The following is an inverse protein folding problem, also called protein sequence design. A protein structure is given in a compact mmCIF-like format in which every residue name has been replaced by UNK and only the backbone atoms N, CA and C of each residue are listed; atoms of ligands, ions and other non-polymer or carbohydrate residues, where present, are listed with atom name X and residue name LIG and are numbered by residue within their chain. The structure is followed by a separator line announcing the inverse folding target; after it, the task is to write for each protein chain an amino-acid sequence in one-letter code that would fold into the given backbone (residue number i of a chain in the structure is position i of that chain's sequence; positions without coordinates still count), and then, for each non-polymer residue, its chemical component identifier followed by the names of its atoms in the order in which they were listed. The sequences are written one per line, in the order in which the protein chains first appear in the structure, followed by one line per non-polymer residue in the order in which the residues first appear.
data_IF_363445324412
#
_entry.id   IF_363445324412
#
_cell.length_a   1.000
_cell.length_b   1.000
_cell.length_c   1.000
_cell.angle_alpha   90.00
_cell.angle_beta   90.00
_cell.angle_gamma   90.00
#
_symmetry.space_group_name_H-M   'P 1'
#
loop_
_entity.id
_entity.type
_entity.pdbx_description
1 polymer ?
#
# COMPACT_ATOMS: atom_id res chain seq x y z
N UNK A 1 -9.89 37.31 66.91
CA UNK A 1 -10.87 37.33 68.57
C UNK A 1 -12.43 37.14 68.63
N UNK A 2 -12.34 35.90 68.95
CA UNK A 2 -13.89 35.21 68.73
C UNK A 2 -15.02 36.06 69.42
N UNK A 3 -16.09 35.49 69.30
CA UNK A 3 -17.03 35.61 70.16
C UNK A 3 -18.44 34.39 69.66
N UNK A 4 -18.58 33.02 70.50
CA UNK A 4 -19.58 32.18 70.06
C UNK A 4 -20.31 32.70 71.24
N UNK A 5 -21.91 32.31 70.78
CA UNK A 5 -22.99 32.15 72.00
C UNK A 5 -24.11 31.27 70.84
N UNK A 6 -24.45 30.28 71.76
CA UNK A 6 -24.85 29.07 71.77
C UNK A 6 -26.32 28.95 71.36
N UNK A 7 -27.27 28.56 70.83
CA UNK A 7 -28.39 27.41 70.76
C UNK A 7 -30.12 27.83 71.86
N UNK A 8 -30.90 27.25 71.23
CA UNK A 8 -32.04 26.93 71.52
C UNK A 8 -33.23 26.63 70.75
N UNK A 9 -33.48 25.76 70.01
CA UNK A 9 -34.63 24.62 70.04
C UNK A 9 -36.07 25.02 70.62
N UNK A 10 -36.64 24.84 69.39
CA UNK A 10 -38.12 23.72 68.97
C UNK A 10 -39.67 24.87 69.14
N UNK A 11 -40.92 24.77 68.50
CA UNK A 11 -41.53 23.18 68.08
C UNK A 11 -42.79 23.66 67.56
N UNK A 12 -42.98 22.62 66.41
CA UNK A 12 -44.81 22.00 65.98
C UNK A 12 -45.61 22.69 65.58
N UNK A 13 -45.41 22.36 64.05
CA UNK A 13 -47.07 21.61 64.09
C UNK A 13 -48.59 22.70 63.87
N UNK A 14 -49.22 22.41 62.50
CA UNK A 14 -49.66 21.64 61.60
C UNK A 14 -50.92 22.01 60.76
N UNK A 15 -51.30 21.84 59.72
CA UNK A 15 -52.58 21.59 58.89
C UNK A 15 -53.68 22.83 58.74
N UNK A 16 -54.29 23.10 57.59
CA UNK A 16 -55.00 21.90 56.63
C UNK A 16 -55.83 22.86 55.55
N UNK A 17 -55.56 22.51 54.43
CA UNK A 17 -56.84 22.38 53.28
C UNK A 17 -57.78 23.43 52.39
N UNK A 18 -58.11 22.68 51.10
CA UNK A 18 -58.98 23.32 50.63
C UNK A 18 -58.79 24.24 49.05
N UNK A 19 -58.38 23.74 47.69
CA UNK A 19 -59.52 22.31 47.24
C UNK A 19 -60.33 23.37 45.83
N UNK A 20 -59.97 22.68 44.96
CA UNK A 20 -60.70 22.40 43.18
C UNK A 20 -60.06 23.17 42.42
N UNK A 21 -59.78 22.67 40.91
CA UNK A 21 -60.31 21.48 40.95
C UNK A 21 -59.44 21.21 39.18
N UNK A 22 -58.83 20.31 38.20
CA UNK A 22 -59.58 19.40 37.69
C UNK A 22 -59.46 19.38 36.28
N UNK A 23 -58.30 18.38 35.75
CA UNK A 23 -58.95 18.11 34.10
C UNK A 23 -57.64 16.71 33.65
N UNK A 24 -58.11 15.84 33.83
CA UNK A 24 -57.44 14.54 33.02
C UNK A 24 -56.27 13.98 32.70
N UNK A 25 -55.81 12.73 33.32
CA UNK A 25 -55.43 11.41 32.95
C UNK A 25 -55.26 11.12 31.70
N UNK A 26 -54.31 10.71 30.83
CA UNK A 26 -54.54 9.58 29.77
C UNK A 26 -53.17 9.02 29.65
N UNK A 27 -52.74 7.71 30.66
CA UNK A 27 -51.70 7.49 30.52
C UNK A 27 -50.85 7.14 29.00
N UNK A 28 -49.82 7.55 28.63
CA UNK A 28 -48.85 7.01 27.69
C UNK A 28 -47.52 5.96 28.20
N UNK A 29 -47.44 4.84 27.98
CA UNK A 29 -46.50 3.86 27.98
C UNK A 29 -45.58 4.35 27.54
N UNK A 30 -44.77 4.47 28.19
CA UNK A 30 -43.18 4.69 27.70
C UNK A 30 -42.60 3.40 27.55
N UNK A 31 -42.68 2.86 26.42
CA UNK A 31 -42.33 2.09 25.50
C UNK A 31 -41.04 2.02 25.79
N UNK A 32 -39.96 1.27 27.11
CA UNK A 32 -38.71 1.16 27.17
C UNK A 32 -38.08 0.36 26.08
N UNK A 33 -37.49 0.92 24.80
CA UNK A 33 -37.03 -0.49 24.18
C UNK A 33 -35.50 -0.56 24.70
N UNK A 34 -35.37 -1.96 24.96
CA UNK A 34 -34.62 -2.50 25.87
C UNK A 34 -33.39 -2.96 24.69
N UNK A 35 -32.19 -1.63 24.88
CA UNK A 35 -31.38 -2.02 24.19
C UNK A 35 -30.04 -2.71 24.90
N UNK A 36 -30.47 -4.01 24.81
CA UNK A 36 -29.72 -5.13 26.22
C UNK A 36 -27.79 -4.93 25.48
N UNK A 37 -27.99 -4.54 24.19
CA UNK A 37 -26.60 -5.54 23.59
C UNK A 37 -25.68 -3.85 23.91
N UNK A 38 -25.67 -2.82 24.51
CA UNK A 38 -25.40 -1.79 24.85
C UNK A 38 -24.64 -1.65 26.17
N UNK A 39 -25.36 -2.59 26.91
CA UNK A 39 -24.82 -2.65 28.58
C UNK A 39 -23.86 -4.32 28.68
N UNK A 40 -24.14 -5.10 27.76
CA UNK A 40 -23.05 -6.25 28.00
C UNK A 40 -21.70 -5.59 27.01
N UNK A 41 -21.91 -4.92 25.94
CA UNK A 41 -20.55 -4.17 25.68
C UNK A 41 -19.41 -3.52 25.95
N UNK A 42 -20.05 -2.17 26.89
CA UNK A 42 -19.96 -1.55 28.03
C UNK A 42 -18.95 -2.52 29.36
N UNK A 43 -19.91 -3.80 29.73
CA UNK A 43 -19.29 -4.50 30.75
C UNK A 43 -18.39 -5.64 30.15
N UNK A 44 -18.18 -5.76 29.26
CA UNK A 44 -16.74 -6.71 28.13
C UNK A 44 -16.12 -5.29 27.96
N UNK A 45 -15.96 -4.71 28.10
CA UNK A 45 -15.44 -3.41 27.33
C UNK A 45 -14.93 -3.18 29.26
N UNK A 46 -15.81 -2.85 30.01
CA UNK A 46 -15.03 -2.53 31.40
C UNK A 46 -14.58 -3.80 32.00
N UNK A 47 -14.43 -4.76 31.82
CA UNK A 47 -13.89 -5.98 32.30
C UNK A 47 -12.54 -5.94 31.40
N UNK A 48 -12.19 -5.53 30.68
CA UNK A 48 -10.84 -5.58 29.50
C UNK A 48 -10.06 -4.16 30.29
N UNK A 49 -10.85 -3.24 30.29
CA UNK A 49 -10.18 -1.90 30.92
C UNK A 49 -9.60 -2.37 32.27
N UNK A 50 -10.15 -3.57 33.09
CA UNK A 50 -9.61 -3.88 34.82
C UNK A 50 -8.10 -4.40 34.32
N UNK A 51 -8.13 -4.64 33.68
CA UNK A 51 -6.52 -6.24 33.19
C UNK A 51 -5.86 -4.77 32.41
N UNK A 52 -6.37 -3.21 32.02
CA UNK A 52 -4.85 -2.52 31.91
C UNK A 52 -4.16 -2.01 32.55
N UNK A 53 -5.29 -1.70 33.89
CA UNK A 53 -4.35 -0.74 35.03
C UNK A 53 -3.10 -1.55 35.30
N UNK A 54 -2.32 -2.78 35.59
CA UNK A 54 -1.59 -3.62 36.06
C UNK A 54 -0.42 -3.76 35.09
N UNK A 55 -0.55 -3.18 33.44
CA UNK A 55 0.39 -3.62 32.28
C UNK A 55 0.94 -2.01 31.15
N UNK A 56 2.08 -1.49 31.51
CA UNK A 56 2.55 -0.60 30.83
C UNK A 56 2.38 -1.02 29.14
N UNK A 57 2.73 0.16 28.48
CA UNK A 57 3.02 0.76 27.25
C UNK A 57 2.75 -0.66 26.15
N UNK A 58 3.49 -1.82 26.28
CA UNK A 58 3.80 -2.94 25.73
C UNK A 58 1.83 -3.48 25.35
N UNK A 59 1.42 -3.42 26.64
CA UNK A 59 0.19 -4.00 26.34
C UNK A 59 -0.91 -3.31 25.08
N UNK A 60 -0.37 -2.05 24.84
CA UNK A 60 -1.54 -1.25 23.95
C UNK A 60 -0.89 -2.05 22.15
N UNK A 61 0.01 -2.45 22.50
CA UNK A 61 1.07 -3.25 20.79
C UNK A 61 0.13 -4.51 20.94
N UNK A 62 -0.35 -5.24 21.79
CA UNK A 62 -0.74 -6.57 21.49
C UNK A 62 -1.76 -6.68 21.46
N UNK A 63 -2.64 -5.57 22.47
CA UNK A 63 -4.51 -4.69 21.66
C UNK A 63 -4.46 -4.71 20.21
N UNK A 64 -3.44 -3.51 20.16
CA UNK A 64 -3.60 -3.70 18.40
C UNK A 64 -3.28 -4.44 17.63
N UNK A 65 -2.67 -5.62 17.81
CA UNK A 65 -2.68 -6.66 17.02
C UNK A 65 -3.94 -7.57 16.90
N UNK A 66 -4.46 -8.15 18.22
CA UNK A 66 -5.20 -8.45 18.77
C UNK A 66 -6.49 -8.25 17.19
N UNK A 67 -6.72 -6.97 17.86
CA UNK A 67 -7.96 -6.23 16.99
C UNK A 67 -7.85 -6.56 15.58
N UNK A 68 -6.40 -6.10 14.86
CA UNK A 68 -6.20 -6.51 13.74
C UNK A 68 -6.32 -8.43 13.43
N UNK A 69 -6.28 -8.66 14.05
CA UNK A 69 -6.40 -10.26 13.70
C UNK A 69 -7.58 -10.36 13.61
N UNK A 70 -8.85 -10.08 14.46
CA UNK A 70 -10.20 -10.10 14.85
C UNK A 70 -10.48 -9.32 13.32
N UNK A 71 -9.99 -8.34 12.52
CA UNK A 71 -10.96 -7.50 12.14
C UNK A 71 -10.53 -8.56 10.27
N UNK A 72 -9.56 -9.36 10.34
CA UNK A 72 -9.38 -10.39 9.13
C UNK A 72 -10.39 -11.54 9.28
N UNK A 73 -11.37 -11.96 10.17
CA UNK A 73 -11.95 -12.72 10.32
C UNK A 73 -13.47 -12.62 9.02
N UNK A 74 -13.45 -12.91 8.28
CA UNK A 74 -14.87 -12.43 7.37
C UNK A 74 -16.44 -13.12 8.15
N UNK A 75 -16.46 -12.61 9.13
CA UNK A 75 -17.68 -13.53 9.68
C UNK A 75 -18.89 -12.72 10.01
N UNK A 76 -19.10 -11.50 9.28
CA UNK A 76 -20.23 -10.25 9.59
C UNK A 76 -20.67 -10.29 8.21
N UNK A 77 -20.86 -11.33 7.28
CA UNK A 77 -21.45 -11.22 5.97
C UNK A 77 -23.18 -11.37 5.68
N UNK A 78 -23.47 -11.73 6.74
CA UNK A 78 -24.70 -12.12 6.89
C UNK A 78 -25.95 -11.16 7.27
N UNK A 79 -26.01 -10.42 7.73
CA UNK A 79 -26.92 -9.26 8.52
C UNK A 79 -26.82 -8.21 8.14
N UNK A 80 -26.69 -7.44 6.87
CA UNK A 80 -26.71 -6.33 6.39
C UNK A 80 -27.86 -6.06 4.87
N UNK A 81 -28.76 -6.49 5.21
CA UNK A 81 -29.99 -6.45 3.67
C UNK A 81 -30.41 -4.96 4.27
N UNK A 82 -30.47 -3.98 4.85
CA UNK A 82 -31.56 -2.65 5.50
C UNK A 82 -30.42 -1.78 4.69
N UNK A 83 -30.54 -1.64 3.34
CA UNK A 83 -30.09 -0.36 2.70
C UNK A 83 -30.55 1.03 3.43
N UNK A 84 -31.53 1.04 3.81
CA UNK A 84 -32.08 2.23 4.40
C UNK A 84 -31.07 2.86 5.42
N UNK A 85 -30.67 1.83 6.84
CA UNK A 85 -30.41 2.65 7.73
C UNK A 85 -28.46 2.90 7.96
N UNK A 86 -28.05 2.76 6.82
CA UNK A 86 -26.86 3.42 6.05
C UNK A 86 -26.70 4.83 5.92
N UNK A 87 -27.58 5.34 5.56
CA UNK A 87 -27.64 6.96 5.05
C UNK A 87 -27.11 7.57 5.75
N UNK A 88 -25.62 8.79 5.49
CA UNK A 88 -25.83 9.66 6.18
C UNK A 88 -27.12 10.44 6.70
N UNK A 89 -27.46 11.08 8.11
CA UNK A 89 -28.14 12.11 8.46
C UNK A 89 -27.14 13.58 7.99
N UNK A 90 -28.40 14.26 7.23
CA UNK A 90 -28.20 16.15 7.16
C UNK A 90 -27.38 16.54 8.50
N UNK A 91 -27.61 16.43 9.64
CA UNK A 91 -26.94 16.45 10.87
C UNK A 91 -26.35 15.51 11.58
N UNK A 92 -25.54 14.58 11.00
CA UNK A 92 -24.05 13.89 11.09
C UNK A 92 -23.08 14.81 11.02
N UNK A 93 -22.58 15.59 11.51
CA UNK A 93 -21.63 16.44 11.33
C UNK A 93 -20.28 15.82 11.52
N UNK A 94 -19.32 15.74 10.55
CA UNK A 94 -18.14 15.47 10.84
C UNK A 94 -16.69 16.12 10.51
N UNK A 95 -16.30 16.33 11.34
CA UNK A 95 -14.87 16.98 11.66
C UNK A 95 -13.41 16.50 11.11
N UNK A 96 -12.64 16.95 10.36
CA UNK A 96 -11.40 16.80 10.15
C UNK A 96 -10.25 17.58 11.30
N UNK A 97 -9.52 16.53 12.30
CA UNK A 97 -8.54 17.56 12.48
C UNK A 97 -7.07 16.84 12.48
N UNK A 98 -6.14 18.17 12.39
CA UNK A 98 -4.63 17.57 12.14
C UNK A 98 -4.57 16.96 13.40
N UNK A 99 -3.47 16.20 13.07
CA UNK A 99 -3.10 14.92 14.19
C UNK A 99 -1.29 14.94 13.60
N UNK A 100 -0.63 14.91 14.98
CA UNK A 100 0.58 14.42 14.51
C UNK A 100 0.83 13.31 13.93
N UNK A 101 1.83 12.80 13.08
CA UNK A 101 1.84 11.82 12.25
C UNK A 101 2.45 10.48 13.14
N UNK A 102 1.80 9.92 12.86
CA UNK A 102 1.81 7.93 13.23
C UNK A 102 1.56 7.97 14.71
N UNK A 103 0.54 9.05 15.51
CA UNK A 103 -0.11 9.10 16.97
C UNK A 103 -1.85 9.03 16.52
N UNK A 104 -2.15 8.55 15.03
CA UNK A 104 -3.43 8.58 15.23
C UNK A 104 -4.63 7.98 15.33
N UNK A 105 -3.95 6.44 15.52
CA UNK A 105 -4.56 5.05 16.23
C UNK A 105 -4.22 5.60 17.54
N UNK A 106 -3.24 5.58 18.57
CA UNK A 106 -3.11 6.18 19.73
C UNK A 106 -4.09 7.52 20.24
N UNK A 107 -4.20 8.13 19.67
CA UNK A 107 -5.35 9.09 19.86
C UNK A 107 -7.38 8.72 19.76
N UNK A 108 -7.13 7.83 18.78
CA UNK A 108 -8.58 6.84 18.65
C UNK A 108 -9.06 6.65 19.71
N UNK A 109 -7.33 5.62 20.66
CA UNK A 109 -7.57 5.12 22.24
C UNK A 109 -8.02 5.87 23.20
N UNK A 110 -7.13 6.84 23.16
CA UNK A 110 -7.46 7.88 24.13
C UNK A 110 -8.61 8.56 24.25
N UNK A 111 -9.73 9.09 22.79
CA UNK A 111 -10.65 9.42 22.83
C UNK A 111 -11.38 8.52 23.57
N UNK A 112 -11.49 7.27 23.65
CA UNK A 112 -12.10 5.96 23.85
C UNK A 112 -12.10 6.10 25.43
N UNK A 113 -10.61 5.62 26.19
CA UNK A 113 -10.56 5.48 27.22
C UNK A 113 -11.02 6.66 27.88
N UNK A 114 -11.17 7.67 27.52
CA UNK A 114 -11.73 9.19 28.19
C UNK A 114 -13.36 8.90 28.06
N UNK A 115 -14.07 8.65 27.38
CA UNK A 115 -15.28 8.05 27.11
C UNK A 115 -15.87 7.13 27.98
N UNK A 116 -15.09 5.81 28.01
CA UNK A 116 -15.20 4.64 28.97
C UNK A 116 -14.62 4.78 30.59
N UNK A 117 -14.04 5.84 30.80
CA UNK A 117 -13.52 5.95 31.80
C UNK A 117 -14.58 5.31 33.27
N UNK A 118 -14.04 4.98 34.18
CA UNK A 118 -15.38 4.03 35.03
C UNK A 118 -16.02 5.36 36.34
N UNK A 119 -15.09 6.44 36.14
CA UNK A 119 -15.37 7.05 37.63
C UNK A 119 -15.84 8.60 37.35
N UNK A 120 -15.07 8.97 35.63
CA UNK A 120 -16.02 10.02 35.40
C UNK A 120 -15.80 9.70 33.81
N UNK A 121 -16.97 9.25 33.23
CA UNK A 121 -16.75 9.39 31.13
C UNK A 121 -17.23 10.51 30.37
N UNK A 122 -16.33 10.80 29.62
CA UNK A 122 -15.82 12.57 29.28
C UNK A 122 -16.57 12.06 27.65
N UNK A 123 -17.61 12.07 27.16
CA UNK A 123 -18.11 11.85 25.62
C UNK A 123 -17.95 13.33 24.78
N UNK A 124 -16.15 13.34 24.69
CA UNK A 124 -15.73 14.64 24.00
C UNK A 124 -16.18 14.15 22.41
N UNK A 125 -16.32 13.02 21.74
CA UNK A 125 -16.73 12.92 20.37
C UNK A 125 -18.35 11.43 20.66
N UNK A 126 -18.44 11.15 19.33
CA UNK A 126 -19.90 10.03 18.94
C UNK A 126 -18.82 9.20 18.57
N UNK A 127 -17.82 9.66 17.82
CA UNK A 127 -17.16 8.58 16.99
C UNK A 127 -15.53 9.48 16.74
N UNK A 128 -14.85 8.30 16.42
CA UNK A 128 -13.12 8.85 16.28
C UNK A 128 -12.68 7.59 14.99
N UNK A 129 -12.61 8.49 13.96
CA UNK A 129 -11.93 7.48 12.65
C UNK A 129 -10.32 7.96 12.67
N UNK A 130 -9.25 7.37 12.66
CA UNK A 130 -7.82 7.23 12.38
C UNK A 130 -7.82 6.04 11.44
N UNK A 131 -6.44 6.55 10.73
CA UNK A 131 -6.77 5.54 9.64
C UNK A 131 -5.47 5.79 8.86
N UNK A 132 -4.36 4.49 9.26
CA UNK A 132 -3.16 4.65 8.91
C UNK A 132 -2.20 4.69 7.19
N UNK A 133 -3.78 4.84 6.39
CA UNK A 133 -3.58 4.96 4.83
C UNK A 133 -3.73 6.94 4.79
N UNK A 134 -4.19 7.48 5.96
CA UNK A 134 -4.33 8.93 5.83
C UNK A 134 -3.58 9.55 7.38
N UNK A 135 -2.18 9.77 6.68
CA UNK A 135 -1.21 10.28 8.08
C UNK A 135 -1.55 11.64 8.59
N UNK A 136 -1.22 11.91 9.50
CA UNK A 136 -1.23 13.01 9.68
C UNK A 136 -3.05 14.17 10.13
N UNK A 137 -4.12 13.54 10.03
CA UNK A 137 -5.06 13.92 10.22
C UNK A 137 -6.15 12.32 10.66
N UNK A 138 -7.22 13.22 11.59
CA UNK A 138 -8.16 12.29 12.16
C UNK A 138 -9.48 12.60 11.45
N UNK A 139 -10.54 11.73 11.84
CA UNK A 139 -11.98 12.50 11.79
C UNK A 139 -12.62 12.09 13.06
N UNK A 140 -13.64 12.97 13.11
CA UNK A 140 -14.42 12.69 14.33
C UNK A 140 -15.92 13.05 14.59
N UNK A 141 -16.47 12.51 14.62
CA UNK A 141 -18.17 12.73 14.17
C UNK A 141 -18.77 13.59 15.89
N UNK A 142 -18.92 15.34 15.51
CA UNK A 142 -19.46 16.02 16.89
C UNK A 142 -20.33 16.73 16.26
N UNK A 143 -21.37 17.49 17.65
CA UNK A 143 -22.21 18.42 16.91
C UNK A 143 -21.93 19.62 16.11
N UNK A 144 -20.73 20.03 16.55
CA UNK A 144 -20.96 21.64 16.56
C UNK A 144 -18.92 21.65 16.57
N UNK A 145 -18.43 22.85 15.91
CA UNK A 145 -17.13 23.13 15.67
C UNK A 145 -15.98 23.39 17.54
N UNK A 146 -17.29 23.49 18.21
CA UNK A 146 -16.76 23.96 19.67
C UNK A 146 -16.52 22.80 20.00
N UNK A 147 -17.17 21.80 19.70
CA UNK A 147 -16.75 20.30 20.86
C UNK A 147 -15.47 19.60 20.03
N UNK A 148 -15.36 19.92 18.70
CA UNK A 148 -14.23 19.80 17.43
C UNK A 148 -13.18 20.28 18.61
N UNK A 149 -13.10 22.18 18.55
CA UNK A 149 -11.93 22.25 19.27
C UNK A 149 -11.70 22.24 21.03
N UNK A 150 -12.75 21.50 21.77
CA UNK A 150 -12.38 21.21 23.21
C UNK A 150 -12.08 19.74 23.02
N UNK A 151 -11.99 18.80 22.01
CA UNK A 151 -11.44 17.44 21.83
C UNK A 151 -9.86 17.62 21.54
N UNK A 152 -9.83 18.62 20.69
CA UNK A 152 -8.35 18.73 20.49
C UNK A 152 -7.46 19.39 21.54
N UNK A 153 -8.06 20.61 22.33
CA UNK A 153 -7.36 20.88 23.38
C UNK A 153 -7.17 19.81 24.46
N UNK A 154 -7.87 18.84 24.32
CA UNK A 154 -7.76 18.28 25.67
C UNK A 154 -6.48 17.03 25.18
N UNK A 155 -6.67 16.78 23.99
CA UNK A 155 -5.25 15.48 23.37
C UNK A 155 -4.36 16.68 22.82
N UNK A 156 -2.55 16.52 23.10
CA UNK A 156 -1.94 17.41 22.92
C UNK A 156 -1.47 16.65 21.55
N UNK A 157 -1.82 15.60 20.97
CA UNK A 157 -0.90 15.47 19.63
C UNK A 157 -2.13 16.00 18.51
N UNK A 158 -2.99 16.48 18.89
CA UNK A 158 -4.39 16.99 18.29
C UNK A 158 -3.94 18.71 17.60
N UNK A 159 -4.09 19.13 16.43
CA UNK A 159 -3.82 20.70 16.41
C UNK A 159 -5.03 21.67 16.36
N UNK A 160 -5.36 22.10 17.32
CA UNK A 160 -6.13 22.83 17.36
C UNK A 160 -6.57 23.97 16.84
N UNK A 161 -5.94 24.41 15.64
CA UNK A 161 -6.05 25.58 14.63
C UNK A 161 -6.51 24.47 13.20
N UNK A 162 -6.29 23.59 12.53
CA UNK A 162 -6.23 22.67 11.78
C UNK A 162 -7.41 21.70 12.24
N UNK A 163 -8.74 22.71 11.83
CA UNK A 163 -10.23 21.88 12.36
C UNK A 163 -11.21 22.57 10.72
N UNK A 164 -11.63 21.12 10.04
CA UNK A 164 -12.08 21.80 8.82
C UNK A 164 -13.48 20.82 9.01
N UNK A 165 -14.82 21.31 8.69
CA UNK A 165 -15.91 20.35 8.65
C UNK A 165 -15.49 19.64 7.16
N UNK A 166 -16.24 18.16 7.15
CA UNK A 166 -15.73 17.46 6.57
C UNK A 166 -17.18 17.53 5.31
N UNK A 167 -17.52 17.93 4.18
CA UNK A 167 -18.69 17.40 2.91
C UNK A 167 -18.80 16.49 2.87
N UNK A 168 -20.55 16.52 2.17
CA UNK A 168 -21.23 15.54 2.73
C UNK A 168 -20.91 14.03 1.91
N UNK A 169 -20.20 14.70 0.61
CA UNK A 169 -19.90 14.03 -0.32
C UNK A 169 -18.74 13.47 0.24
N UNK A 170 -18.02 13.53 0.89
CA UNK A 170 -16.35 12.69 1.35
C UNK A 170 -16.52 12.13 2.75
N UNK A 171 -17.79 12.42 3.00
CA UNK A 171 -17.81 11.95 4.17
C UNK A 171 -18.15 9.82 4.32
N UNK A 172 -18.61 9.67 2.88
CA UNK A 172 -18.21 8.26 2.57
C UNK A 172 -17.16 7.64 2.43
N UNK A 173 -16.38 8.38 1.48
CA UNK A 173 -15.18 8.28 0.87
C UNK A 173 -14.23 7.82 2.52
N UNK A 174 -14.61 8.87 3.58
CA UNK A 174 -13.77 8.69 4.86
C UNK A 174 -13.96 6.89 5.29
N UNK A 175 -14.86 6.44 5.08
CA UNK A 175 -15.76 5.21 6.18
C UNK A 175 -15.20 4.28 4.64
N UNK A 176 -14.81 4.71 3.41
CA UNK A 176 -14.49 3.82 2.38
C UNK A 176 -13.26 3.04 2.31
N UNK A 177 -13.34 1.97 2.65
CA UNK A 177 -11.39 1.27 2.64
C UNK A 177 -11.34 1.03 1.46
N UNK A 178 -10.23 2.12 1.49
CA UNK A 178 -9.20 1.88 0.07
C UNK A 178 -8.36 0.39 0.16
N UNK A 179 -8.76 -0.35 -0.24
CA UNK A 179 -8.57 -2.08 -0.40
C UNK A 179 -7.49 -1.73 0.16
N UNK A 180 -6.81 -2.43 1.72
CA UNK A 180 -5.87 -2.32 2.16
C UNK A 180 -4.87 -3.38 0.96
N UNK A 181 -3.94 -2.25 0.94
CA UNK A 181 -2.83 -2.57 -0.82
C UNK A 181 -2.86 -4.61 -0.10
N UNK A 182 -3.94 -5.21 -1.01
CA UNK A 182 -3.52 -6.67 -0.85
C UNK A 182 -2.94 -7.03 -1.14
N UNK A 183 -1.76 -8.17 -1.02
CA UNK A 183 -0.80 -8.93 -1.70
C UNK A 183 -1.88 -9.35 -3.08
N UNK A 184 -1.59 -9.53 -3.51
CA UNK A 184 -2.29 -9.83 -4.93
C UNK A 184 -1.54 -11.33 -5.86
N UNK A 185 -1.63 -11.78 -5.82
CA UNK A 185 -1.75 -13.24 -7.10
C UNK A 185 -0.35 -12.51 -7.92
N UNK A 186 0.66 -13.19 -8.20
CA UNK A 186 1.05 -12.87 -9.81
C UNK A 186 1.29 -11.33 -9.98
N UNK A 187 1.95 -10.63 -9.17
CA UNK A 187 2.07 -9.23 -9.14
C UNK A 187 4.01 -9.62 -8.26
N UNK A 188 4.09 -8.45 -9.70
CA UNK A 188 5.85 -8.01 -9.25
C UNK A 188 6.01 -6.85 -8.31
N UNK A 189 7.44 -7.53 -7.66
CA UNK A 189 7.52 -6.67 -6.25
C UNK A 189 9.03 -6.02 -6.44
N UNK A 190 9.60 -5.43 -5.78
CA UNK A 190 10.61 -4.72 -5.43
C UNK A 190 11.41 -4.98 -3.79
N UNK A 191 12.81 -5.84 -4.08
CA UNK A 191 13.21 -6.15 -2.84
C UNK A 191 14.05 -5.19 -2.22
N UNK A 192 13.85 -4.25 -1.13
CA UNK A 192 14.30 -3.02 -0.46
C UNK A 192 14.82 -3.59 0.61
N UNK A 193 15.00 -4.66 1.00
CA UNK A 193 15.88 -5.23 2.19
C UNK A 193 17.41 -5.05 2.40
N UNK A 194 17.62 -4.12 3.49
CA UNK A 194 18.78 -3.82 3.90
C UNK A 194 19.66 -5.00 4.98
N UNK A 195 18.86 -5.93 5.18
CA UNK A 195 19.67 -7.10 5.72
C UNK A 195 20.83 -7.95 5.17
N UNK A 196 21.87 -8.12 5.55
CA UNK A 196 22.73 -8.82 4.92
C UNK A 196 22.34 -10.19 4.76
N UNK A 197 21.59 -10.60 5.06
CA UNK A 197 20.98 -12.35 4.24
C UNK A 197 20.47 -11.33 2.56
N UNK A 198 19.95 -10.22 2.66
CA UNK A 198 19.11 -10.23 1.28
C UNK A 198 19.68 -8.93 1.18
N UNK A 199 20.80 -8.20 1.22
CA UNK A 199 21.56 -6.92 0.26
C UNK A 199 21.90 -7.18 -0.63
N UNK A 200 22.12 -8.59 -1.21
CA UNK A 200 22.64 -8.78 -2.65
C UNK A 200 21.15 -8.69 -3.78
N UNK A 201 19.77 -8.68 -3.36
CA UNK A 201 18.93 -8.43 -4.00
C UNK A 201 18.12 -7.48 -4.12
N UNK A 202 19.25 -6.43 -3.19
CA UNK A 202 19.07 -5.04 -3.35
C UNK A 202 18.78 -4.59 -4.44
N UNK A 203 16.86 -4.21 -5.04
CA UNK A 203 16.44 -3.55 -6.38
C UNK A 203 16.46 -4.57 -7.36
N UNK A 204 16.32 -6.18 -7.10
CA UNK A 204 15.76 -7.24 -8.18
C UNK A 204 14.62 -7.03 -7.90
N UNK A 205 14.12 -7.24 -9.24
CA UNK A 205 12.59 -8.29 -9.23
C UNK A 205 12.34 -9.34 -8.64
N UNK A 206 10.97 -9.94 -8.22
CA UNK A 206 10.62 -10.84 -7.42
C UNK A 206 8.83 -10.79 -8.55
N UNK A 207 8.48 -12.29 -8.10
CA UNK A 207 7.04 -12.52 -8.68
C UNK A 207 6.28 -13.04 -7.21
N UNK A 208 5.40 -12.08 -6.82
CA UNK A 208 4.48 -13.00 -5.69
C UNK A 208 3.69 -13.89 -6.32
N UNK A 209 3.65 -15.14 -5.19
CA UNK A 209 3.09 -15.98 -5.52
C UNK A 209 2.54 -16.39 -4.03
N UNK A 210 0.78 -16.81 -4.19
CA UNK A 210 0.33 -17.06 -3.35
C UNK A 210 0.27 -18.83 -3.30
N UNK A 211 0.36 -19.23 -2.05
CA UNK A 211 0.44 -20.29 -1.54
C UNK A 211 -0.58 -20.65 -0.33
N UNK A 212 -1.55 -21.75 -0.07
CA UNK A 212 -2.49 -21.63 0.73
C UNK A 212 -3.01 -20.20 1.25
N UNK A 213 -2.88 -20.15 2.53
CA UNK A 213 -2.81 -18.51 2.83
C UNK A 213 -1.87 -18.16 3.49
N UNK A 214 -0.42 -17.75 2.76
CA UNK A 214 0.58 -17.35 2.74
C UNK A 214 1.19 -17.01 1.63
N UNK A 215 1.93 -15.84 1.26
CA UNK A 215 2.75 -15.24 -0.44
C UNK A 215 3.73 -15.85 0.32
N UNK A 216 4.64 -16.04 -1.05
CA UNK A 216 5.63 -16.27 -1.46
C UNK A 216 6.18 -15.53 -2.14
N UNK A 217 7.94 -14.90 -2.27
CA UNK A 217 8.05 -14.27 -3.02
C UNK A 217 9.41 -15.14 -4.27
N UNK A 218 9.09 -15.29 -5.62
CA UNK A 218 9.65 -16.31 -6.12
C UNK A 218 10.90 -15.13 -6.79
N UNK A 219 12.11 -15.23 -6.46
CA UNK A 219 13.85 -14.45 -6.39
C UNK A 219 14.33 -15.46 -7.55
N UNK A 220 15.38 -14.53 -8.68
CA UNK A 220 16.39 -15.52 -9.21
C UNK A 220 17.64 -15.80 -8.61
N UNK A 221 17.96 -16.52 -7.95
CA UNK A 221 19.41 -16.72 -7.48
C UNK A 221 20.09 -16.35 -7.91
N UNK A 222 20.97 -15.51 -6.67
CA UNK A 222 22.49 -14.99 -6.92
C UNK A 222 23.44 -15.93 -6.07
N UNK A 223 24.40 -17.21 -6.73
CA UNK A 223 24.82 -17.76 -5.90
C UNK A 223 26.47 -17.61 -7.03
N UNK A 224 27.11 -16.88 -5.64
CA UNK A 224 28.41 -17.05 -5.69
C UNK A 224 29.55 -16.77 -4.63
N UNK A 225 30.88 -16.33 -4.81
CA UNK A 225 31.63 -15.79 -3.65
C UNK A 225 31.81 -14.19 -4.16
N UNK A 226 31.42 -13.49 -4.52
CA UNK A 226 31.35 -12.03 -4.90
C UNK A 226 30.46 -11.55 -4.38
N UNK A 227 30.17 -10.42 -3.94
CA UNK A 227 29.50 -9.33 -2.64
C UNK A 227 28.16 -9.40 -3.57
N UNK A 228 27.96 -9.12 -5.38
CA UNK A 228 26.59 -9.16 -5.63
C UNK A 228 27.11 -10.30 -6.99
N UNK A 229 26.16 -11.71 -6.81
CA UNK A 229 26.69 -12.60 -8.14
C UNK A 229 25.68 -12.47 -9.14
N UNK A 230 26.13 -12.49 -10.37
CA UNK A 230 25.00 -12.60 -11.50
C UNK A 230 23.67 -13.08 -10.93
N UNK A 231 22.64 -12.75 -11.31
CA UNK A 231 21.46 -13.24 -11.50
C UNK A 231 21.49 -14.42 -12.62
N UNK A 232 20.82 -15.90 -11.80
CA UNK A 232 20.82 -17.30 -12.81
C UNK A 232 20.08 -17.99 -12.44
N UNK A 233 19.77 -18.60 -13.04
CA UNK A 233 18.45 -19.83 -12.29
C UNK A 233 19.53 -20.82 -12.12
N UNK A 234 18.96 -21.88 -10.99
CA UNK A 234 19.64 -22.89 -10.05
C UNK A 234 18.84 -24.06 -10.47
N UNK A 235 18.88 -24.65 -11.94
CA UNK A 235 18.64 -26.12 -11.93
C UNK A 235 18.97 -26.95 -10.52
N UNK A 236 17.96 -28.00 -10.58
CA UNK A 236 18.12 -28.58 -9.37
C UNK A 236 19.49 -29.75 -9.71
N UNK A 237 19.36 -30.17 -11.24
CA UNK A 237 20.54 -30.93 -11.47
C UNK A 237 21.94 -30.49 -11.92
N UNK A 238 21.74 -29.26 -12.47
CA UNK A 238 22.84 -28.19 -12.17
C UNK A 238 24.07 -28.14 -10.69
N UNK A 239 22.85 -27.63 -10.09
CA UNK A 239 22.80 -27.74 -8.37
C UNK A 239 23.59 -29.31 -8.31
N UNK A 240 22.91 -30.17 -7.96
CA UNK A 240 23.81 -31.56 -7.92
C UNK A 240 24.94 -31.73 -8.49
N UNK A 241 25.15 -31.46 -9.72
CA UNK A 241 26.20 -31.53 -10.35
C UNK A 241 27.45 -30.77 -10.12
N UNK A 242 27.04 -29.20 -9.56
CA UNK A 242 28.33 -28.73 -8.93
C UNK A 242 28.85 -28.64 -7.25
N UNK A 243 27.22 -28.53 -6.62
CA UNK A 243 27.57 -28.94 -5.32
C UNK A 243 27.71 -30.33 -4.64
N UNK A 244 27.45 -31.19 -5.14
CA UNK A 244 27.12 -33.06 -4.73
C UNK A 244 25.27 -32.68 -4.47
N UNK A 245 25.17 -34.09 -4.40
CA UNK A 245 23.64 -34.70 -3.67
C UNK A 245 23.64 -34.53 -2.08
N UNK A 246 24.50 -34.46 -1.71
CA UNK A 246 24.73 -34.10 0.01
C UNK A 246 24.23 -33.09 0.75
N UNK A 247 24.62 -31.87 -0.45
CA UNK A 247 24.18 -30.14 0.22
C UNK A 247 22.95 -29.66 -0.80
N UNK A 248 22.70 -30.84 -1.57
CA UNK A 248 21.08 -30.24 -2.24
C UNK A 248 19.84 -31.37 -1.76
N UNK A 249 19.06 -31.17 -1.17
CA UNK A 249 17.99 -31.93 -0.65
C UNK A 249 16.83 -31.73 -1.13
N UNK A 250 16.32 -32.73 -2.67
CA UNK A 250 15.26 -32.93 -2.70
C UNK A 250 13.84 -32.90 -2.11
N UNK A 251 12.76 -32.34 -1.79
CA UNK A 251 11.26 -32.50 -1.11
C UNK A 251 10.98 -33.53 -1.41
N UNK A 252 10.13 -34.17 -0.95
CA UNK A 252 9.03 -35.39 -1.16
C UNK A 252 8.39 -35.15 -2.36
N UNK A 253 7.85 -33.73 -2.50
CA UNK A 253 7.10 -33.42 -3.75
C UNK A 253 7.77 -33.32 -5.22
N UNK A 254 9.03 -33.58 -5.18
CA UNK A 254 9.98 -33.54 -6.03
C UNK A 254 10.05 -32.21 -7.18
N UNK A 255 9.08 -31.13 -6.43
CA UNK A 255 8.86 -29.87 -7.38
C UNK A 255 9.63 -28.69 -6.70
N UNK A 256 10.50 -29.56 -5.61
CA UNK A 256 11.44 -28.08 -4.72
C UNK A 256 12.59 -28.78 -4.07
N UNK A 257 13.65 -28.60 -3.62
CA UNK A 257 15.11 -28.69 -3.02
C UNK A 257 15.39 -27.51 -2.77
N UNK A 258 16.05 -28.07 -1.49
CA UNK A 258 16.73 -27.35 -0.25
C UNK A 258 18.24 -27.21 -0.43
N UNK A 259 19.12 -25.58 -0.53
CA UNK A 259 20.36 -25.84 -0.73
C UNK A 259 20.89 -24.81 0.28
N UNK A 260 21.34 -24.55 1.07
CA UNK A 260 22.26 -23.80 2.10
C UNK A 260 20.55 -22.80 2.87
N UNK A 261 20.05 -24.06 3.59
CA UNK A 261 19.07 -23.38 4.28
C UNK A 261 17.50 -22.71 3.25
N UNK A 262 17.87 -22.31 2.64
CA UNK A 262 16.75 -22.01 1.36
C UNK A 262 16.19 -22.43 0.29
N UNK A 263 15.14 -22.26 0.38
CA UNK A 263 13.70 -23.24 -0.44
C UNK A 263 13.96 -23.18 -1.97
N UNK A 264 13.96 -23.88 -2.97
CA UNK A 264 14.50 -23.56 -4.19
C UNK A 264 13.36 -24.28 -5.19
N UNK A 265 12.29 -23.98 -6.10
CA UNK A 265 11.96 -24.38 -7.36
C UNK A 265 12.80 -25.66 -7.64
N UNK A 266 12.41 -26.81 -8.14
CA UNK A 266 12.92 -27.44 -9.76
C UNK A 266 13.61 -26.84 -10.70
N UNK A 267 13.24 -25.64 -11.25
CA UNK A 267 13.52 -24.97 -12.32
C UNK A 267 14.61 -23.74 -12.03
N UNK A 268 14.76 -23.69 -10.32
CA UNK A 268 15.87 -22.92 -9.84
C UNK A 268 15.32 -21.75 -9.35
N UNK A 269 14.66 -21.34 -9.25
CA UNK A 269 13.90 -20.14 -8.51
C UNK A 269 13.74 -20.06 -6.90
N UNK A 270 14.78 -19.23 -6.56
CA UNK A 270 13.95 -18.80 -5.04
C UNK A 270 13.45 -18.24 -4.60
N UNK A 271 12.62 -19.42 -3.50
CA UNK A 271 11.26 -19.11 -2.48
C UNK A 271 11.40 -18.64 -1.84
N UNK A 272 10.85 -17.22 -0.77
CA UNK A 272 11.02 -17.08 0.14
C UNK A 272 9.74 -16.01 0.82
N UNK A 273 9.54 -16.90 1.79
CA UNK A 273 8.01 -15.83 2.93
C UNK A 273 8.39 -14.65 2.68
N UNK A 274 6.90 -14.05 2.29
CA UNK A 274 6.96 -12.59 2.60
C UNK A 274 7.26 -11.84 3.64
N UNK A 275 7.04 -12.74 5.13
CA UNK A 275 7.76 -12.51 6.16
C UNK A 275 9.00 -12.59 6.50
N UNK A 276 9.86 -12.79 6.05
CA UNK A 276 11.11 -12.84 6.06
C UNK A 276 12.24 -11.82 5.16
N UNK A 277 11.69 -10.74 3.99
CA UNK A 277 11.89 -10.08 3.11
C UNK A 277 11.18 -9.09 3.09
N UNK A 278 11.48 -7.50 3.25
CA UNK A 278 11.16 -6.42 2.64
C UNK A 278 11.24 -6.05 1.57
N UNK A 279 10.09 -5.49 0.61
CA UNK A 279 9.37 -5.67 -0.53
C UNK A 279 8.60 -4.23 -0.39
N UNK A 280 8.84 -3.49 -1.66
CA UNK A 280 8.33 -2.57 -2.55
C UNK A 280 6.97 -3.06 -3.06
N UNK A 281 6.15 -3.18 -2.93
CA UNK A 281 4.73 -2.98 -3.83
C UNK A 281 4.04 -1.77 -4.26
N UNK A 282 4.62 -1.95 -5.73
CA UNK A 282 3.14 -0.58 -6.39
C UNK A 282 3.19 -1.49 -7.63
N UNK A 283 2.13 -0.19 -7.72
CA UNK A 283 1.53 -1.17 -9.29
C UNK A 283 2.64 -0.38 -10.81
N UNK A 284 3.89 0.03 -10.42
CA UNK A 284 4.59 0.54 -11.48
C UNK A 284 5.44 -0.44 -11.34
N UNK A 285 5.90 -1.39 -10.75
CA UNK A 285 6.83 -2.41 -10.40
C UNK A 285 6.71 -3.36 -11.52
N UNK A 286 7.79 -3.64 -12.45
CA UNK A 286 7.76 -4.40 -13.84
C UNK A 286 9.52 -4.77 -13.71
N UNK A 287 9.27 -6.15 -14.01
CA UNK A 287 10.65 -6.88 -14.53
C UNK A 287 11.16 -6.39 -15.41
N UNK A 288 12.76 -5.70 -15.58
CA UNK A 288 13.18 -5.64 -16.86
C UNK A 288 13.31 -7.36 -17.82
N UNK A 289 13.57 -7.05 -19.43
CA UNK A 289 13.67 -7.81 -20.42
C UNK A 289 14.59 -9.45 -19.69
N UNK A 290 15.62 -8.80 -19.07
CA UNK A 290 16.37 -10.35 -18.72
C UNK A 290 15.90 -10.84 -17.85
N UNK A 291 15.26 -10.32 -16.57
CA UNK A 291 14.54 -10.59 -15.62
C UNK A 291 12.97 -11.69 -16.20
N UNK A 292 12.29 -11.02 -16.73
CA UNK A 292 10.79 -11.24 -16.90
C UNK A 292 11.81 -13.01 -17.91
N UNK A 293 12.41 -13.01 -18.78
CA UNK A 293 12.70 -13.92 -19.47
C UNK A 293 13.35 -14.92 -18.99
N UNK A 294 13.76 -14.64 -17.67
CA UNK A 294 14.49 -15.94 -16.70
C UNK A 294 13.19 -16.40 -15.86
N UNK A 295 11.97 -15.69 -15.36
CA UNK A 295 10.59 -15.98 -15.45
C UNK A 295 9.34 -16.72 -16.43
N UNK A 296 9.87 -16.50 -17.89
CA UNK A 296 8.80 -16.93 -18.72
C UNK A 296 9.57 -18.44 -18.52
N UNK A 297 10.55 -19.31 -18.62
CA UNK A 297 11.03 -20.55 -18.17
C UNK A 297 10.20 -21.53 -17.33
N UNK A 298 9.46 -20.39 -16.63
CA UNK A 298 9.14 -21.30 -14.71
C UNK A 298 7.61 -21.31 -14.98
N UNK A 299 7.25 -22.44 -14.36
CA UNK A 299 6.12 -22.63 -13.97
C UNK A 299 5.57 -22.18 -13.20
N UNK A 300 6.19 -21.27 -12.01
CA UNK A 300 5.70 -20.44 -11.27
C UNK A 300 4.76 -18.64 -11.79
N UNK A 301 5.06 -18.60 -13.15
CA UNK A 301 4.60 -17.26 -13.42
C UNK A 301 3.63 -17.92 -14.63
N UNK A 302 1.76 -17.61 -14.65
CA UNK A 302 0.86 -17.93 -14.96
C UNK A 302 1.13 -17.39 -16.21
N UNK A 303 0.42 -17.93 -17.35
CA UNK A 303 0.25 -17.58 -18.96
C UNK A 303 -0.65 -16.29 -19.03
N UNK A 304 -1.91 -15.70 -18.19
CA UNK A 304 -2.29 -14.85 -18.13
C UNK A 304 -1.74 -13.77 -17.33
N UNK A 305 -1.05 -13.69 -16.83
CA UNK A 305 -0.12 -12.99 -15.71
C UNK A 305 1.28 -12.63 -16.64
N UNK A 306 2.07 -13.55 -17.29
CA UNK A 306 2.72 -13.62 -18.27
C UNK A 306 2.58 -12.39 -19.70
N UNK A 307 1.37 -12.76 -20.45
CA UNK A 307 0.65 -12.12 -21.08
C UNK A 307 0.47 -10.40 -20.90
N UNK A 308 0.07 -10.10 -19.68
CA UNK A 308 -0.08 -8.96 -18.72
C UNK A 308 1.28 -8.40 -19.22
N UNK A 309 2.07 -9.10 -18.21
CA UNK A 309 3.57 -8.17 -17.88
C UNK A 309 4.35 -8.03 -19.07
N UNK A 310 4.15 -8.49 -20.08
CA UNK A 310 5.01 -8.53 -21.84
C UNK A 310 4.24 -7.46 -21.97
N UNK A 311 2.77 -7.38 -22.06
CA UNK A 311 2.07 -6.06 -22.83
C UNK A 311 2.33 -4.56 -21.71
N UNK A 312 2.38 -4.82 -20.89
CA UNK A 312 2.79 -3.99 -19.36
C UNK A 312 4.32 -3.60 -19.65
N UNK A 313 5.54 -4.07 -19.80
CA UNK A 313 6.84 -4.42 -19.96
C UNK A 313 7.18 -3.29 -21.53
N UNK A 314 6.29 -3.72 -22.89
CA UNK A 314 6.04 -3.12 -23.49
C UNK A 314 5.95 -1.69 -23.99
N UNK A 315 4.43 -1.68 -22.98
CA UNK A 315 4.30 0.01 -22.86
C UNK A 315 4.65 1.18 -21.89
N UNK A 316 5.78 0.13 -21.27
CA UNK A 316 6.81 1.39 -20.47
C UNK A 316 7.83 2.11 -21.88
N UNK A 317 7.94 1.31 -22.90
CA UNK A 317 9.13 1.58 -23.72
C UNK A 317 8.86 2.22 -24.97
N UNK A 318 6.96 2.46 -24.78
CA UNK A 318 6.18 3.54 -25.75
C UNK A 318 6.09 4.70 -25.79
N UNK A 319 6.37 5.54 -26.39
CA UNK A 319 5.71 6.92 -26.26
C UNK A 319 5.19 7.67 -27.59
N UNK A 320 4.41 8.80 -27.12
CA UNK A 320 3.48 8.85 -28.46
C UNK A 320 4.42 9.43 -29.32
N UNK A 321 4.48 9.65 -30.80
CA UNK A 321 4.89 9.72 -31.62
C UNK A 321 6.76 8.62 -31.97
N UNK A 322 6.67 7.81 -30.80
CA UNK A 322 7.63 6.73 -31.41
C UNK A 322 7.17 5.81 -32.63
N UNK A 323 8.48 6.01 -33.04
CA UNK A 323 8.18 4.71 -35.18
C UNK A 323 8.37 3.58 -34.36
N UNK A 324 7.81 2.57 -34.98
CA UNK A 324 7.40 1.27 -34.49
C UNK A 324 7.25 0.33 -35.71
N UNK A 325 8.27 -0.97 -35.44
CA UNK A 325 7.70 -1.95 -36.38
C UNK A 325 7.12 -2.63 -36.02
N UNK A 326 5.59 -3.64 -36.99
CA UNK A 326 5.05 -4.44 -36.73
C UNK A 326 5.85 -5.22 -37.15
N UNK A 327 5.83 -6.59 -36.33
CA UNK A 327 6.30 -7.54 -36.39
C UNK A 327 5.55 -9.40 -36.31
N UNK A 328 4.38 -8.82 -36.23
CA UNK A 328 3.66 -9.96 -36.02
C UNK A 328 1.98 -9.49 -37.13
N UNK A 329 1.31 -10.40 -37.71
CA UNK A 329 -0.33 -10.29 -38.37
C UNK A 329 0.33 -10.12 -39.68
N UNK A 330 -0.63 -9.25 -40.56
CA UNK A 330 -1.09 -9.05 -42.00
C UNK A 330 -0.09 -7.60 -42.22
N UNK A 331 0.31 -6.76 -41.46
CA UNK A 331 1.15 -5.92 -41.85
C UNK A 331 2.62 -6.09 -41.37
N UNK A 332 2.82 -7.19 -41.02
CA UNK A 332 4.34 -7.40 -40.47
C UNK A 332 5.49 -7.06 -41.59
N UNK A 333 6.29 -6.41 -40.63
CA UNK A 333 7.25 -5.73 -42.15
C UNK A 333 7.30 -4.06 -42.17
N UNK A 334 5.63 -3.23 -41.78
CA UNK A 334 5.54 -2.11 -42.00
C UNK A 334 5.72 -0.79 -40.79
N UNK A 335 6.22 -0.21 -40.99
CA UNK A 335 6.56 0.74 -40.38
C UNK A 335 5.25 1.76 -39.76
N UNK A 336 5.37 2.15 -38.87
CA UNK A 336 3.85 2.89 -38.50
C UNK A 336 4.46 4.20 -37.00
N UNK A 337 4.01 4.84 -37.06
CA UNK A 337 3.66 6.33 -35.98
C UNK A 337 2.89 5.77 -34.36
N UNK A 338 3.02 6.23 -33.69
CA UNK A 338 2.30 5.98 -32.40
C UNK A 338 1.93 6.99 -32.12
N UNK A 339 0.21 6.98 -32.14
CA UNK A 339 -0.98 7.52 -31.99
C UNK A 339 -1.14 7.67 -30.97
N UNK A 340 -1.07 6.93 -30.13
CA UNK A 340 -2.15 6.28 -29.07
C UNK A 340 -1.10 5.37 -28.11
N UNK A 341 -1.35 5.42 -26.78
CA UNK A 341 -1.04 4.20 -25.78
C UNK A 341 -2.08 3.84 -25.12
N UNK A 342 -2.78 2.48 -25.38
CA UNK A 342 -3.72 2.06 -24.38
C UNK A 342 -2.78 1.11 -23.75
N UNK A 343 -3.76 0.91 -22.94
CA UNK A 343 -3.55 -0.56 -21.90
C UNK A 343 -3.06 -2.14 -22.23
N UNK A 344 -3.55 -2.38 -23.71
CA UNK A 344 -3.39 -3.92 -24.11
C UNK A 344 -3.27 -3.98 -25.74
N UNK A 345 -3.71 -2.27 -26.25
CA UNK A 345 -2.96 -1.80 -27.91
C UNK A 345 -2.51 -0.46 -27.89
N UNK A 346 -1.85 -0.70 -29.02
CA UNK A 346 -1.39 0.82 -29.27
C UNK A 346 -1.58 1.15 -30.16
N UNK A 347 -2.48 2.36 -30.95
CA UNK A 347 -2.80 2.70 -32.27
C UNK A 347 -2.10 3.34 -33.24
N UNK A 348 -1.23 2.30 -33.93
CA UNK A 348 -0.12 2.66 -34.84
C UNK A 348 -0.99 3.67 -36.24
N UNK A 349 -0.13 4.75 -36.55
CA UNK A 349 -0.80 5.30 -37.72
C UNK A 349 0.41 4.80 -38.88
N UNK A 350 0.05 3.72 -40.11
CA UNK A 350 0.99 3.41 -40.70
C UNK A 350 1.02 3.85 -42.03
N UNK A 351 1.79 4.79 -42.05
CA UNK A 351 1.97 6.01 -43.49
C UNK A 351 1.95 5.11 -44.70
N UNK A 352 2.50 4.12 -45.24
CA UNK A 352 2.79 3.07 -46.27
C UNK A 352 1.21 2.53 -46.49
N UNK A 353 0.60 1.87 -45.96
CA UNK A 353 -0.51 1.87 -46.00
C UNK A 353 -2.12 3.41 -45.89
N UNK A 354 -1.62 4.06 -45.60
CA UNK A 354 -2.50 5.19 -45.26
C UNK A 354 -3.91 5.01 -44.37
N UNK A 355 -3.14 3.91 -43.27
CA UNK A 355 -4.41 3.51 -42.35
C UNK A 355 -3.95 3.82 -40.77
N UNK A 356 -4.61 4.10 -39.83
CA UNK A 356 -4.56 4.29 -38.37
C UNK A 356 -5.22 2.81 -37.95
N UNK A 357 -5.02 2.09 -36.81
CA UNK A 357 -5.13 0.59 -37.03
C UNK A 357 -4.70 0.24 -35.45
N UNK A 358 -5.67 -0.30 -34.38
CA UNK A 358 -4.82 -0.83 -33.90
C UNK A 358 -4.35 -2.16 -33.70
N UNK A 359 -3.41 -2.39 -32.73
CA UNK A 359 -2.12 -3.26 -32.58
C UNK A 359 -2.28 -3.68 -31.22
N UNK A 360 -1.87 -4.85 -31.64
CA UNK A 360 -1.49 -5.24 -30.11
C UNK A 360 -0.09 -4.73 -29.52
N UNK A 361 0.22 -4.46 -28.33
CA UNK A 361 1.77 -3.98 -27.92
C UNK A 361 2.94 -5.08 -28.08
N UNK A 362 2.17 -5.93 -28.00
CA UNK A 362 3.26 -7.15 -28.08
C UNK A 362 3.27 -7.23 -29.38
N UNK A 363 2.56 -7.03 -30.20
CA UNK A 363 3.13 -6.89 -32.20
C UNK A 363 3.84 -6.06 -32.70
N UNK A 364 4.11 -5.10 -31.93
CA UNK A 364 5.04 -3.97 -32.23
C UNK A 364 6.05 -4.01 -31.81
N UNK A 365 7.40 -3.40 -32.04
CA UNK A 365 8.71 -3.22 -32.07
C UNK A 365 8.91 -1.82 -32.06
N UNK A 366 10.02 -1.00 -30.71
CA UNK A 366 10.60 0.17 -31.71
C UNK A 366 11.60 0.21 -32.54
N UNK A 367 11.41 1.30 -33.56
CA UNK A 367 12.12 1.52 -34.86
C UNK A 367 13.05 1.47 -34.47
N UNK A 368 14.26 2.19 -34.47
CA UNK A 368 15.42 2.94 -34.84
C UNK A 368 16.17 2.88 -36.36
N UNK A 369 16.60 4.08 -36.65
CA UNK A 369 17.10 4.40 -37.81
C UNK A 369 18.73 4.73 -37.40
N UNK A 370 19.63 4.56 -38.29
CA UNK A 370 20.97 4.94 -38.53
C UNK A 370 20.78 6.92 -38.46
N UNK A 371 21.59 6.81 -37.31
CA UNK A 371 21.49 8.60 -36.88
C UNK A 371 20.46 8.87 -35.68
N UNK A 372 19.68 8.19 -35.24
CA UNK A 372 19.38 8.55 -34.52
C UNK A 372 19.84 8.24 -32.94
N UNK A 373 19.19 9.45 -32.26
CA UNK A 373 20.23 9.72 -31.01
C UNK A 373 19.15 8.71 -29.61
N UNK A 374 19.93 7.77 -29.06
CA UNK A 374 19.01 7.06 -28.43
C UNK A 374 19.80 6.55 -27.02
N UNK A 375 18.75 6.15 -25.93
CA UNK A 375 18.96 6.34 -24.86
C UNK A 375 19.03 4.94 -24.28
N UNK A 376 20.08 4.03 -23.46
CA UNK A 376 20.29 3.00 -23.18
C UNK A 376 19.23 2.90 -22.01
N UNK A 377 17.90 2.05 -22.28
CA UNK A 377 17.05 1.81 -20.94
C UNK A 377 17.93 0.58 -19.77
N UNK A 378 18.31 -0.77 -20.22
CA UNK A 378 18.36 -1.75 -19.67
C UNK A 378 20.17 -2.09 -20.11
N UNK A 379 20.39 -2.82 -19.65
CA UNK A 379 21.66 -3.68 -19.56
C UNK A 379 22.86 -3.05 -18.81
N UNK A 380 24.27 -3.76 -19.46
CA UNK A 380 25.46 -2.69 -18.50
C UNK A 380 25.94 -1.11 -18.82
N UNK A 381 25.31 -0.84 -20.01
CA UNK A 381 25.31 0.59 -20.46
C UNK A 381 24.29 1.53 -20.01
N UNK A 382 23.27 0.48 -19.18
CA UNK A 382 21.98 1.68 -18.72
C UNK A 382 22.22 2.99 -18.67
N UNK A 383 21.47 4.03 -18.93
CA UNK A 383 21.86 4.92 -18.94
C UNK A 383 22.80 6.25 -19.66
N UNK A 384 23.70 5.28 -20.12
CA UNK A 384 24.38 6.03 -21.69
C UNK A 384 23.67 6.28 -22.62
N UNK A 385 23.80 8.07 -23.42
CA UNK A 385 23.27 8.10 -24.40
C UNK A 385 23.98 8.25 -25.60
N UNK A 386 23.50 7.96 -26.77
CA UNK A 386 24.54 8.03 -27.68
C UNK A 386 23.82 7.70 -29.32
N UNK A 387 24.25 7.97 -30.42
CA UNK A 387 23.83 7.92 -31.82
C UNK A 387 23.82 6.13 -32.60
N UNK A 388 22.75 5.80 -33.01
CA UNK A 388 22.72 4.53 -34.22
C UNK A 388 23.50 4.86 -34.56
N UNK A 389 24.92 4.05 -34.73
CA UNK A 389 25.94 3.89 -36.45
C UNK A 389 25.35 2.87 -36.92
N UNK A 390 24.71 1.72 -36.60
CA UNK A 390 24.50 0.59 -37.41
C UNK A 390 22.95 0.07 -36.71
N UNK A 391 22.32 -0.13 -37.55
CA UNK A 391 20.80 -0.95 -37.11
C UNK A 391 20.18 -1.92 -38.07
N UNK A 392 20.34 -3.27 -37.72
CA UNK A 392 20.04 -3.98 -38.70
C UNK A 392 19.43 -5.16 -37.97
N UNK A 393 17.88 -5.28 -38.50
CA UNK A 393 16.76 -6.10 -37.40
C UNK A 393 17.08 -6.29 -36.34
N UNK A 394 16.79 -6.65 -35.27
CA UNK A 394 16.72 -6.74 -33.85
C UNK A 394 18.29 -6.46 -33.33
N UNK A 395 19.47 -5.88 -34.24
CA UNK A 395 20.67 -5.65 -33.52
C UNK A 395 20.99 -3.75 -33.89
N UNK A 396 21.19 -3.22 -32.87
CA UNK A 396 20.99 -2.01 -32.77
C UNK A 396 23.19 -2.17 -32.49
N UNK A 397 24.10 -1.10 -33.18
CA UNK A 397 24.93 -0.50 -32.47
C UNK A 397 24.75 0.97 -31.93
N UNK A 398 25.40 1.58 -30.69
CA UNK A 398 25.36 2.56 -30.56
C UNK A 398 26.59 3.23 -30.44
N UNK A 399 26.79 4.04 -30.84
CA UNK A 399 28.15 4.70 -30.31
C UNK A 399 27.69 6.20 -29.11
N UNK A 400 28.22 5.61 -28.02
CA UNK A 400 28.25 6.36 -26.62
C UNK A 400 29.16 7.07 -26.88
N UNK A 401 29.06 8.32 -26.80
CA UNK A 401 29.73 9.36 -26.19
C UNK A 401 30.19 9.34 -24.88
N UNK A 402 32.20 9.57 -24.82
CA UNK A 402 32.54 9.26 -23.57
C UNK A 402 32.28 10.23 -22.66
N UNK A 403 31.71 10.38 -21.37
CA UNK A 403 31.21 11.10 -20.36
C UNK A 403 32.67 12.25 -20.20
N UNK A 404 32.49 13.23 -20.82
CA UNK A 404 33.34 14.36 -20.53
C UNK A 404 33.63 14.69 -18.67
N UNK A 405 34.29 14.31 -18.54
CA UNK A 405 34.89 14.75 -17.15
C UNK A 405 35.41 16.17 -17.30
N UNK A 406 34.63 17.33 -17.78
CA UNK A 406 35.13 18.70 -17.80
C UNK A 406 35.60 19.10 -16.74
N UNK A 407 36.42 18.27 -16.11
CA UNK A 407 38.04 19.23 -15.49
C UNK A 407 38.86 19.40 -15.88
N UNK A 408 39.85 19.63 -16.80
CA UNK A 408 40.27 20.53 -16.73
C UNK A 408 41.22 21.94 -16.53
N UNK A 409 41.26 22.32 -15.40
CA UNK A 409 42.05 23.86 -15.41
C UNK A 409 43.30 23.53 -15.26
N UNK A 410 44.30 24.37 -16.50
CA UNK A 410 45.66 24.90 -16.04
C UNK A 410 45.73 25.30 -17.40
N UNK A 411 45.57 26.92 -18.21
CA UNK A 411 46.85 27.72 -17.77
C UNK A 411 47.52 27.55 -19.12
N UNK A 412 46.88 29.49 -19.89
CA UNK A 412 48.21 30.19 -20.71
C UNK A 412 49.19 29.96 -21.35
N UNK A 413 49.01 29.95 -22.89
CA UNK A 413 50.63 30.85 -23.33
C UNK A 413 50.27 31.40 -24.45
N UNK A 414 50.60 32.56 -25.11
CA UNK A 414 50.41 33.29 -25.57
C UNK A 414 49.95 33.76 -27.50
N UNK A 415 49.09 34.64 -27.90
CA UNK A 415 49.78 34.79 -29.01
C UNK A 415 51.30 34.93 -29.43
N UNK A 416 51.11 34.82 -31.01
CA UNK A 416 51.69 35.86 -31.88
C UNK A 416 51.06 35.96 -33.11
N UNK A 417 51.15 37.26 -33.30
CA UNK A 417 49.92 37.52 -34.91
C UNK A 417 50.79 36.84 -36.32
N UNK A 418 49.85 37.39 -37.51
CA UNK A 418 50.26 37.81 -38.62
C UNK A 418 49.11 37.03 -39.41
N UNK A 419 48.19 37.76 -40.42
CA UNK A 419 47.83 38.88 -40.30
C UNK A 419 47.20 39.70 -40.94
#
# INVERSE_FOLDING_TARGET
MFLDIEAGVTDEEEEEQGEFEDEDEHECEEQIYNDVESYEAVTRHSQLMRTIDDTGEDFWEDILAQARQQGQSSSVMETLNNQEDLRLRENDMIFEIGCLVGHEESVAFKVLSLATHPTFPQTLARSIVARSTIPGHIYTEVDDMTQARALARRIPELNTSNIHPVSLDERTDMLTRSSPYRLKDQKWVWVHDKRAKWKKYLGDTGLLIKRLDSFLVGLIPRIGKEPRPPQALAPQDDMVETFGIHKVKALETQTQYIFQQCTYTRDGILLVPTNEIDLVISSEVLPCHHEFALFCGSLLLEDTARSKTLSQVAQKHLQLHDWVKVIRGEFAGVLGEVVEVGTEEVLLRLPSQDIVAPFSVIEVRPHFKVGDHVAVTHGDHKGSKGWVTFAYDDRLVVHIAPEQEASFVSSVFSVPDVF
#
